data_IF_659902019122
#
_entry.id   IF_659902019122
#
_cell.length_a   1.000
_cell.length_b   1.000
_cell.length_c   1.000
_cell.angle_alpha   90.00
_cell.angle_beta   90.00
_cell.angle_gamma   90.00
#
_symmetry.space_group_name_H-M   'P 1'
#
loop_
_entity.id
_entity.type
_entity.pdbx_description
1 polymer ?
#
# COMPACT_ATOMS: atom_id res chain seq x y z
N UNK A 1 18.62 -18.21 -16.37
CA UNK A 1 19.09 -17.05 -15.60
C UNK A 1 17.02 -16.52 -15.54
N UNK A 2 17.23 -16.66 -14.14
CA UNK A 2 15.23 -16.55 -13.50
C UNK A 2 15.27 -15.20 -13.46
N UNK A 3 14.26 -15.04 -14.67
CA UNK A 3 13.68 -12.84 -14.93
C UNK A 3 13.46 -12.96 -13.71
N UNK A 4 13.88 -11.96 -12.91
CA UNK A 4 13.21 -10.97 -11.48
C UNK A 4 11.76 -11.03 -12.18
N UNK A 5 10.68 -11.54 -11.80
CA UNK A 5 9.23 -10.76 -11.98
C UNK A 5 8.75 -9.67 -11.25
N UNK A 6 8.13 -8.66 -12.09
CA UNK A 6 8.05 -7.41 -11.58
C UNK A 6 7.47 -7.26 -9.89
N UNK A 7 8.03 -6.72 -9.17
CA UNK A 7 7.12 -6.88 -7.59
C UNK A 7 6.23 -5.43 -7.78
N UNK A 8 5.54 -5.83 -7.08
CA UNK A 8 4.07 -4.75 -6.63
C UNK A 8 4.31 -4.85 -4.92
N UNK A 9 4.17 -3.80 -4.31
CA UNK A 9 3.80 -3.82 -2.81
C UNK A 9 2.47 -2.79 -2.55
N UNK A 10 1.40 -3.58 -1.86
CA UNK A 10 -0.04 -2.65 -1.66
C UNK A 10 -0.08 -2.52 0.02
N UNK A 11 0.36 -0.67 0.27
CA UNK A 11 0.29 -0.78 2.06
C UNK A 11 -1.79 -0.41 1.96
N UNK A 12 -1.51 -0.66 2.91
CA UNK A 12 -3.47 -0.60 3.37
C UNK A 12 -3.06 0.10 4.67
N UNK A 13 -3.63 1.42 5.29
CA UNK A 13 -3.17 1.64 6.47
C UNK A 13 -4.20 2.86 6.94
N UNK A 14 -4.53 3.39 7.78
CA UNK A 14 -4.77 4.59 8.55
C UNK A 14 -3.97 5.94 8.31
N UNK A 15 -2.41 5.22 8.59
CA UNK A 15 -1.46 5.89 8.68
C UNK A 15 -0.91 6.74 10.21
N UNK A 16 -1.54 6.69 11.22
CA UNK A 16 -2.13 7.02 12.05
C UNK A 16 -0.49 6.65 13.14
N UNK A 17 -0.14 5.35 12.61
CA UNK A 17 1.43 4.97 13.61
C UNK A 17 2.13 4.01 12.47
N UNK A 18 2.66 4.85 11.49
CA UNK A 18 3.29 4.16 10.46
C UNK A 18 4.86 3.91 10.73
N UNK A 19 5.65 3.50 11.77
CA UNK A 19 7.07 3.01 12.03
C UNK A 19 7.57 4.46 12.10
N UNK A 20 8.90 4.30 12.27
CA UNK A 20 10.12 5.49 12.63
C UNK A 20 10.25 6.11 11.64
N UNK A 21 10.13 5.92 10.43
CA UNK A 21 10.08 6.16 8.69
C UNK A 21 9.88 5.62 8.00
N UNK A 22 8.77 5.88 7.65
CA UNK A 22 7.54 5.23 6.21
C UNK A 22 8.18 5.83 5.16
N UNK A 23 8.51 7.26 5.49
CA UNK A 23 8.89 8.31 4.08
C UNK A 23 10.18 7.19 3.45
N UNK A 24 11.53 7.42 3.82
CA UNK A 24 12.18 6.23 4.03
C UNK A 24 12.24 4.91 3.69
N UNK A 25 11.13 4.13 3.92
CA UNK A 25 10.94 2.97 3.44
C UNK A 25 10.50 2.98 2.30
N UNK A 26 9.41 3.89 1.85
CA UNK A 26 8.72 3.91 0.85
C UNK A 26 10.37 3.96 -0.36
N UNK A 27 11.06 5.07 0.29
CA UNK A 27 12.15 5.79 -1.02
C UNK A 27 12.96 4.35 -1.61
N UNK A 28 13.09 3.55 -0.50
CA UNK A 28 13.75 2.10 -0.74
C UNK A 28 13.05 1.05 -1.24
N UNK A 29 11.77 1.03 -1.78
CA UNK A 29 10.84 0.59 -3.02
C UNK A 29 11.34 0.94 -3.84
N UNK A 30 11.04 1.86 -3.89
CA UNK A 30 11.43 2.64 -5.32
C UNK A 30 13.03 2.67 -6.12
N UNK A 31 13.95 2.09 -5.13
CA UNK A 31 15.33 2.46 -5.48
C UNK A 31 15.79 1.03 -5.70
N UNK A 32 14.71 -0.02 -5.26
CA UNK A 32 14.66 -1.53 -5.70
C UNK A 32 14.03 -2.04 -6.96
N UNK A 33 13.29 -1.13 -7.99
CA UNK A 33 12.11 -1.26 -8.58
C UNK A 33 11.11 -1.80 -8.38
N UNK A 34 10.30 -1.26 -7.11
CA UNK A 34 9.54 -1.90 -6.31
C UNK A 34 8.45 -1.49 -6.77
N UNK A 35 7.24 -1.56 -7.28
CA UNK A 35 6.01 -0.78 -7.24
C UNK A 35 5.01 -0.73 -5.55
N UNK A 36 4.72 0.65 -5.52
CA UNK A 36 4.28 0.95 -4.51
C UNK A 36 2.44 1.71 -4.74
N UNK A 37 1.57 0.90 -4.00
CA UNK A 37 0.48 1.48 -4.16
C UNK A 37 -0.31 1.80 -2.52
N UNK A 38 -0.58 2.59 -2.51
CA UNK A 38 -0.60 2.83 -1.60
C UNK A 38 -2.40 3.89 -1.22
N UNK A 39 -3.40 2.78 -0.48
CA UNK A 39 -4.83 3.17 0.41
C UNK A 39 -5.12 3.34 1.89
N UNK A 40 -5.77 4.43 1.98
CA UNK A 40 -6.15 5.19 3.54
C UNK A 40 -7.19 3.97 3.74
N UNK A 41 -7.48 4.13 5.06
CA UNK A 41 -8.58 3.72 5.84
C UNK A 41 -9.17 4.33 6.80
N UNK A 42 -10.28 4.81 7.03
CA UNK A 42 -10.73 5.96 7.61
C UNK A 42 -11.10 6.92 7.42
N UNK A 43 -11.04 7.79 8.39
CA UNK A 43 -11.78 9.65 8.14
C UNK A 43 -10.61 10.08 8.80
N UNK A 44 -10.18 11.11 8.84
CA UNK A 44 -9.44 12.74 9.03
C UNK A 44 -10.27 12.74 10.98
N UNK A 45 -11.48 12.38 10.80
CA UNK A 45 -12.28 12.69 12.05
C UNK A 45 -11.79 11.76 13.28
N UNK A 46 -11.65 10.67 13.02
CA UNK A 46 -11.02 9.22 13.53
C UNK A 46 -11.80 8.58 14.04
N UNK A 47 -11.94 7.24 14.78
CA UNK A 47 -13.30 6.99 15.42
C UNK A 47 -12.20 5.75 16.46
N UNK A 48 -13.48 5.41 17.85
CA UNK A 48 -12.95 4.45 18.70
C UNK A 48 -12.62 3.40 18.17
N UNK A 49 -11.51 2.44 18.57
CA UNK A 49 -11.38 1.00 17.97
C UNK A 49 -12.37 -0.01 19.05
N UNK A 50 -13.67 -0.69 18.59
CA UNK A 50 -14.28 -1.60 19.54
C UNK A 50 -13.49 -2.74 20.04
N UNK A 51 -13.51 -3.28 20.87
CA UNK A 51 -13.02 -4.29 21.15
C UNK A 51 -14.85 -5.50 21.76
N UNK A 52 -14.42 -6.42 20.70
CA UNK A 52 -15.51 -7.78 20.59
C UNK A 52 -15.19 -8.88 21.35
N UNK A 53 -16.52 -9.13 22.41
CA UNK A 53 -16.24 -10.51 22.66
C UNK A 53 -16.00 -11.81 21.90
N UNK A 54 -16.37 -12.61 22.26
CA UNK A 54 -16.56 -14.10 21.52
C UNK A 54 -17.70 -14.28 20.91
N UNK A 55 -18.35 -13.77 21.33
CA UNK A 55 -20.14 -13.48 20.43
C UNK A 55 -20.41 -12.56 19.48
N UNK A 56 -19.42 -11.84 19.07
CA UNK A 56 -19.54 -10.73 18.58
C UNK A 56 -19.89 -9.52 18.90
N UNK A 57 -20.39 -9.15 19.77
CA UNK A 57 -20.87 -7.70 20.74
C UNK A 57 -19.83 -6.79 20.79
N UNK A 58 -19.95 -5.83 20.94
CA UNK A 58 -19.08 -4.52 21.34
C UNK A 58 -19.29 -4.54 22.97
N UNK A 59 -18.13 -5.02 23.03
CA UNK A 59 -18.42 -4.57 24.67
C UNK A 59 -17.41 -3.07 25.14
N UNK A 60 -16.10 -2.64 25.15
CA UNK A 60 -15.59 -1.82 25.31
C UNK A 60 -14.82 -1.31 24.26
N UNK A 61 -14.17 -0.03 24.35
CA UNK A 61 -12.84 0.51 23.45
C UNK A 61 -11.95 0.46 23.46
N UNK A 62 -10.66 -0.05 22.70
CA UNK A 62 -9.35 0.29 23.04
C UNK A 62 -8.64 1.28 23.84
N UNK A 63 -8.65 1.55 25.00
CA UNK A 63 -8.07 2.49 25.61
C UNK A 63 -6.84 2.67 26.31
N UNK A 64 -5.82 4.01 26.50
CA UNK A 64 -5.26 3.84 27.46
C UNK A 64 -4.89 4.64 28.21
N UNK A 65 -4.13 5.28 29.42
CA UNK A 65 -4.19 5.92 30.73
C UNK A 65 -4.76 6.90 30.54
N UNK A 66 -5.05 7.78 29.20
CA UNK A 66 -5.62 8.78 29.09
C UNK A 66 -7.52 8.87 28.61
N UNK A 67 -7.51 7.29 28.32
CA UNK A 67 -9.21 7.25 27.93
C UNK A 67 -9.45 6.26 26.45
N UNK A 68 -10.36 6.07 25.73
CA UNK A 68 -10.53 5.13 24.92
C UNK A 68 -9.24 5.80 23.74
N UNK A 69 -8.76 5.30 23.18
CA UNK A 69 -7.65 5.48 21.81
C UNK A 69 -9.08 6.28 20.58
N UNK A 70 -8.18 7.08 20.06
CA UNK A 70 -8.80 7.87 18.70
C UNK A 70 -7.95 7.18 17.48
N UNK A 71 -8.45 6.58 16.72
CA UNK A 71 -7.39 6.20 15.12
C UNK A 71 -7.94 7.23 14.23
N UNK A 72 -6.90 7.90 13.44
CA UNK A 72 -7.75 8.57 12.58
C UNK A 72 -6.76 8.29 11.50
N UNK A 73 -7.17 9.02 10.25
CA UNK A 73 -6.77 8.78 8.86
C UNK A 73 -5.85 10.07 9.02
N UNK A 74 -4.16 9.41 8.74
CA UNK A 74 -3.57 10.56 8.67
C UNK A 74 -2.94 10.77 6.85
N UNK A 75 -3.99 11.24 5.84
CA UNK A 75 -3.89 11.82 4.37
C UNK A 75 -2.68 11.73 3.81
N UNK A 76 -2.27 12.69 4.71
CA UNK A 76 -0.88 13.61 4.15
C UNK A 76 0.30 12.52 4.05
N UNK A 77 0.49 11.78 5.41
CA UNK A 77 1.09 11.11 5.36
C UNK A 77 1.44 10.28 4.46
N UNK A 78 0.50 9.34 4.26
CA UNK A 78 -0.10 8.57 3.05
C UNK A 78 0.68 8.70 1.29
N UNK A 79 0.10 10.14 1.32
CA UNK A 79 0.35 11.21 0.26
C UNK A 79 2.05 10.97 0.24
N UNK A 80 2.32 11.53 1.18
CA UNK A 80 4.12 11.82 1.24
C UNK A 80 4.35 10.37 1.02
N UNK A 81 4.60 9.17 1.72
CA UNK A 81 4.85 8.11 1.29
C UNK A 81 4.19 7.16 -0.07
N UNK A 82 3.63 7.38 -0.60
CA UNK A 82 3.36 7.27 -1.74
C UNK A 82 3.91 7.57 -3.42
N UNK A 83 4.37 9.34 -2.55
CA UNK A 83 5.24 9.87 -3.55
C UNK A 83 6.61 9.39 -3.64
N UNK A 84 7.17 9.65 -2.00
CA UNK A 84 8.81 8.34 -1.65
C UNK A 84 8.87 7.66 -2.47
N UNK A 85 8.09 6.79 -2.66
CA UNK A 85 8.15 4.73 -3.20
C UNK A 85 7.68 5.66 -5.09
N UNK A 86 7.68 6.73 -5.72
CA UNK A 86 7.11 6.32 -7.14
C UNK A 86 5.89 5.64 -6.87
N UNK A 87 5.31 5.73 -6.27
CA UNK A 87 3.75 5.20 -6.04
C UNK A 87 2.40 5.58 -6.13
N UNK A 88 1.46 5.42 -6.28
CA UNK A 88 0.27 6.09 -6.33
C UNK A 88 -0.55 5.68 -4.90
N UNK A 89 -0.94 7.25 -4.05
CA UNK A 89 -2.63 6.73 -3.13
C UNK A 89 -3.23 7.20 -3.94
N UNK A 90 -4.08 5.67 -3.17
CA UNK A 90 -5.85 5.61 -3.98
C UNK A 90 -7.11 5.95 -3.57
N UNK A 91 -6.76 7.46 -2.22
CA UNK A 91 -7.57 7.75 -1.96
C UNK A 91 -7.80 6.83 -0.24
N UNK A 92 -8.55 7.46 0.68
CA UNK A 92 -9.15 6.70 1.57
C UNK A 92 -10.05 5.98 2.14
N UNK A 93 -10.02 4.88 0.91
CA UNK A 93 -11.28 3.67 1.03
C UNK A 93 -10.54 2.45 0.17
N UNK A 94 -10.94 1.46 0.24
CA UNK A 94 -10.12 0.15 -0.55
C UNK A 94 -11.34 -0.38 -1.47
N UNK A 95 -12.29 0.39 -2.13
CA UNK A 95 -12.96 0.27 -3.41
C UNK A 95 -12.00 0.05 -4.66
N UNK A 96 -11.14 1.25 -4.82
CA UNK A 96 -10.53 1.17 -6.32
C UNK A 96 -9.02 0.44 -5.73
N UNK A 97 -8.96 -0.50 -5.10
CA UNK A 97 -7.79 -1.48 -4.78
C UNK A 97 -7.74 -2.10 -5.64
N UNK A 98 -8.56 -3.54 -5.74
CA UNK A 98 -8.35 -4.24 -6.63
C UNK A 98 -8.33 -3.87 -8.36
N UNK A 99 -8.94 -2.83 -8.85
CA UNK A 99 -8.88 -2.40 -9.94
C UNK A 99 -7.38 -1.55 -10.27
N UNK A 100 -6.65 -0.91 -9.54
CA UNK A 100 -5.61 -0.13 -9.16
C UNK A 100 -4.35 -1.63 -9.25
N UNK A 101 -4.74 -2.63 -8.51
CA UNK A 101 -3.60 -3.80 -8.53
C UNK A 101 -3.54 -4.66 -9.97
N UNK A 102 -4.86 -4.96 -10.40
CA UNK A 102 -4.53 -5.48 -11.60
C UNK A 102 -4.15 -4.19 -13.07
N UNK A 103 -4.71 -3.57 -13.09
CA UNK A 103 -4.20 -2.51 -13.83
C UNK A 103 -2.32 -2.94 -14.09
N UNK A 104 -2.08 -2.27 -12.39
CA UNK A 104 -0.37 -2.50 -12.38
C UNK A 104 0.41 -3.65 -12.46
N UNK A 105 -0.40 -4.64 -12.13
CA UNK A 105 0.60 -6.44 -12.08
C UNK A 105 0.46 -6.45 -14.31
N UNK A 106 -0.67 -5.61 -14.59
CA UNK A 106 -0.71 -6.20 -16.44
C UNK A 106 0.50 -5.02 -16.70
N UNK A 107 0.03 -3.73 -16.17
CA UNK A 107 1.46 -3.28 -16.83
C UNK A 107 3.01 -3.66 -16.17
N UNK A 108 3.49 -4.46 -15.24
CA UNK A 108 4.54 -4.97 -14.70
C UNK A 108 5.06 -6.22 -15.43
N UNK A 109 3.99 -7.00 -15.99
CA UNK A 109 3.78 -8.12 -17.09
C UNK A 109 4.44 -7.73 -18.56
N UNK A 110 3.55 -6.60 -18.99
CA UNK A 110 3.97 -6.05 -20.80
C UNK A 110 5.33 -5.21 -20.77
N UNK A 111 5.17 -4.61 -19.02
CA UNK A 111 7.13 -3.96 -18.90
C UNK A 111 8.17 -5.21 -19.22
N UNK A 112 7.88 -6.62 -18.51
CA UNK A 112 8.60 -7.89 -18.63
C UNK A 112 8.80 -8.43 -20.03
N UNK A 113 7.93 -8.59 -20.92
CA UNK A 113 8.01 -8.90 -22.18
C UNK A 113 8.71 -7.93 -22.93
N UNK A 114 8.57 -6.75 -22.95
CA UNK A 114 9.18 -5.40 -23.97
C UNK A 114 11.16 -5.65 -23.63
N UNK A 115 11.23 -6.16 -22.15
CA UNK A 115 13.01 -6.31 -22.18
C UNK A 115 13.37 -7.54 -22.63
N UNK A 116 12.76 -8.82 -22.86
CA UNK A 116 13.25 -9.95 -23.59
C UNK A 116 13.32 -9.64 -25.04
N UNK A 117 14.67 -9.71 -25.49
CA UNK A 117 15.19 -9.60 -26.95
C UNK A 117 14.70 -10.71 -27.51
N UNK A 118 13.82 -9.89 -28.55
CA UNK A 118 13.05 -11.27 -29.69
C UNK A 118 14.52 -11.89 -30.34
N UNK A 119 15.13 -12.68 -29.61
CA UNK A 119 16.18 -13.27 -30.77
C UNK A 119 15.74 -14.29 -32.24
N UNK A 120 15.60 -13.05 -33.06
CA UNK A 120 15.24 -13.52 -34.39
C UNK A 120 16.45 -14.16 -34.75
N UNK A 121 16.26 -15.64 -35.08
CA UNK A 121 16.84 -16.76 -35.60
C UNK A 121 17.29 -16.02 -37.09
N UNK A 122 18.41 -15.51 -37.69
CA UNK A 122 18.79 -15.30 -38.70
C UNK A 122 19.22 -16.73 -39.54
N UNK A 123 18.60 -17.35 -40.09
CA UNK A 123 18.90 -18.29 -41.20
C UNK A 123 19.58 -17.86 -41.88
N UNK A 124 20.75 -18.69 -42.39
CA UNK A 124 21.61 -18.54 -43.59
C UNK A 124 21.77 -19.46 -44.76
#
# INVERSE_FOLDING_TARGET
PESEAGRLVVLITDGDNLGDDPIAAAARLEAEDISLLVAGVGTAAGARIPIFNQQGTEQEYLADGSGPIISRLNEQLLVDVANAGGGRYLGNSIESLPGAVASRVTALETARLAETPAEVPVER
#
